data_IF_930008148615
#
_entry.id   IF_930008148615
#
_cell.length_a   1.000
_cell.length_b   1.000
_cell.length_c   1.000
_cell.angle_alpha   90.00
_cell.angle_beta   90.00
_cell.angle_gamma   90.00
#
_symmetry.space_group_name_H-M   'P 1'
#
loop_
_entity.id
_entity.type
_entity.pdbx_description
1 polymer ?
#
# COMPACT_ATOMS: atom_id res chain seq x y z
N UNK A 1 31.13 -23.32 -11.51
CA UNK A 1 30.22 -23.54 -10.18
C UNK A 1 29.90 -22.72 -9.23
N UNK A 2 28.98 -21.37 -9.31
CA UNK A 2 28.51 -19.73 -8.97
C UNK A 2 27.53 -19.69 -8.04
N UNK A 3 27.19 -21.29 -7.56
CA UNK A 3 25.80 -21.48 -6.59
C UNK A 3 26.23 -21.12 -5.13
N UNK A 4 27.17 -21.42 -4.45
CA UNK A 4 27.12 -21.06 -2.87
C UNK A 4 26.75 -19.56 -2.91
N UNK A 5 27.39 -18.66 -3.39
CA UNK A 5 27.58 -16.73 -3.51
C UNK A 5 25.82 -16.30 -4.03
N UNK A 6 25.60 -17.26 -4.92
CA UNK A 6 23.82 -16.80 -5.09
C UNK A 6 23.17 -17.36 -3.58
N UNK A 7 23.05 -18.30 -3.36
CA UNK A 7 22.27 -19.03 -2.28
C UNK A 7 22.44 -18.10 -1.19
N UNK A 8 23.81 -17.94 -1.11
CA UNK A 8 23.80 -16.57 0.69
C UNK A 8 23.16 -15.19 -0.10
N UNK A 9 23.25 -14.91 -1.34
CA UNK A 9 22.64 -13.30 -1.43
C UNK A 9 21.18 -13.41 -1.49
N UNK A 10 21.23 -14.65 -2.25
CA UNK A 10 19.10 -15.00 -1.93
C UNK A 10 18.73 -15.33 -0.48
N UNK A 11 19.68 -16.01 0.10
CA UNK A 11 19.12 -16.15 1.73
C UNK A 11 19.01 -14.79 2.33
N UNK A 12 19.88 -13.52 2.40
CA UNK A 12 20.15 -12.37 2.21
C UNK A 12 18.48 -11.72 2.04
N UNK A 13 18.39 -11.67 0.70
CA UNK A 13 17.05 -11.12 0.14
C UNK A 13 16.27 -11.65 0.84
N UNK A 14 15.68 -12.91 1.06
CA UNK A 14 14.58 -13.34 1.85
C UNK A 14 14.66 -13.21 3.56
N UNK A 15 15.75 -12.74 4.14
CA UNK A 15 15.56 -12.40 5.48
C UNK A 15 15.34 -10.63 5.49
N UNK A 16 15.60 -9.79 4.35
CA UNK A 16 15.12 -8.72 4.07
C UNK A 16 13.49 -8.80 4.03
N UNK A 17 13.28 -9.92 3.31
CA UNK A 17 11.29 -9.89 2.79
C UNK A 17 11.10 -9.62 4.01
N UNK A 18 11.36 -10.90 4.96
CA UNK A 18 10.58 -11.20 6.78
C UNK A 18 10.79 -10.02 7.34
N UNK A 19 11.70 -9.64 7.50
CA UNK A 19 11.95 -8.18 8.00
C UNK A 19 11.30 -7.20 8.10
N UNK A 20 11.00 -6.80 6.47
CA UNK A 20 9.59 -5.78 5.85
C UNK A 20 8.49 -6.17 6.55
N UNK A 21 8.18 -7.73 6.10
CA UNK A 21 6.75 -8.61 6.78
C UNK A 21 6.46 -7.81 8.15
N UNK A 22 7.42 -8.05 8.83
CA UNK A 22 7.47 -7.50 10.46
C UNK A 22 6.78 -6.40 10.73
N UNK A 23 7.30 -5.11 9.63
CA UNK A 23 7.65 -4.31 9.93
C UNK A 23 6.26 -3.82 9.54
N UNK A 24 5.54 -4.00 8.31
CA UNK A 24 4.73 -4.28 7.75
C UNK A 24 3.15 -4.30 8.73
N UNK A 25 3.48 -5.67 9.31
CA UNK A 25 2.42 -5.92 10.54
C UNK A 25 2.65 -4.95 11.55
N UNK A 26 3.46 -4.50 11.68
CA UNK A 26 3.94 -3.32 12.86
C UNK A 26 2.77 -2.59 12.56
N UNK A 27 3.19 -1.63 11.22
CA UNK A 27 2.62 -0.70 10.77
C UNK A 27 1.07 -0.56 10.90
N UNK A 28 0.67 -2.16 10.19
CA UNK A 28 -0.81 -2.32 10.58
C UNK A 28 -1.63 -2.22 11.35
N UNK A 29 -1.09 -2.89 12.78
CA UNK A 29 -1.24 -2.80 14.30
C UNK A 29 -1.24 -2.00 14.41
N UNK A 30 0.00 -0.50 14.13
CA UNK A 30 -0.46 0.48 14.33
C UNK A 30 -1.41 1.61 13.80
N UNK A 31 -1.21 1.38 12.61
CA UNK A 31 -2.88 1.91 11.96
C UNK A 31 -3.96 1.54 12.53
N UNK A 32 -4.32 0.29 12.81
CA UNK A 32 -5.17 0.11 13.35
C UNK A 32 -5.74 0.75 14.72
N UNK A 33 -4.96 0.45 15.48
CA UNK A 33 -4.55 0.86 16.80
C UNK A 33 -4.62 2.84 16.72
N UNK A 34 -4.19 3.56 16.04
CA UNK A 34 -3.92 5.11 15.68
C UNK A 34 -4.76 4.89 14.22
N UNK A 35 -6.26 4.16 13.90
CA UNK A 35 -7.33 4.92 14.07
C UNK A 35 -7.74 5.96 14.81
N UNK A 36 -7.45 6.33 15.55
CA UNK A 36 -7.31 7.66 16.92
C UNK A 36 -6.63 8.14 16.05
N UNK A 37 -5.24 8.58 16.09
CA UNK A 37 -4.41 9.90 15.91
C UNK A 37 -3.16 9.97 15.32
N UNK A 38 -2.66 8.78 14.42
CA UNK A 38 -1.19 8.84 13.63
C UNK A 38 -1.30 9.06 12.34
N UNK A 39 -0.49 10.41 11.44
CA UNK A 39 -0.81 10.64 10.44
C UNK A 39 -1.08 11.63 9.18
N UNK A 40 -2.01 12.26 10.29
CA UNK A 40 -2.60 13.23 9.88
C UNK A 40 -1.84 14.65 9.32
N UNK A 41 -1.74 14.81 8.33
CA UNK A 41 -1.25 16.04 7.31
C UNK A 41 -2.29 17.11 7.30
N UNK A 42 -2.03 17.96 8.10
CA UNK A 42 -3.45 19.20 7.38
C UNK A 42 -3.68 19.53 6.29
N UNK A 43 -4.74 19.23 5.63
CA UNK A 43 -4.48 19.71 3.66
C UNK A 43 -6.27 20.92 4.25
N UNK A 44 -5.75 22.05 4.11
CA UNK A 44 -7.17 23.07 4.05
C UNK A 44 -7.75 23.15 2.72
N UNK A 45 -8.83 22.32 2.35
CA UNK A 45 -8.86 22.87 0.67
C UNK A 45 -9.11 24.35 -0.01
N UNK A 46 -8.85 25.15 0.90
CA UNK A 46 -9.00 26.36 0.86
C UNK A 46 -8.07 27.60 1.29
N UNK A 47 -6.72 27.25 1.80
CA UNK A 47 -5.50 27.53 2.03
C UNK A 47 -4.49 26.23 2.39
N UNK A 48 -3.65 25.98 1.21
CA UNK A 48 -2.94 25.22 1.56
C UNK A 48 -1.47 25.26 2.64
N UNK A 49 -1.44 26.69 2.92
CA UNK A 49 -0.26 26.93 4.00
C UNK A 49 -1.16 27.78 5.15
N UNK A 50 -2.48 27.80 5.37
CA UNK A 50 -2.63 28.73 6.82
C UNK A 50 -3.03 27.44 7.77
N UNK A 51 -2.83 27.89 8.75
CA UNK A 51 -3.69 27.47 10.04
C UNK A 51 -5.36 27.65 10.44
N UNK A 52 -5.43 25.64 10.53
CA UNK A 52 -7.01 25.94 10.58
C UNK A 52 -7.83 26.23 11.57
N UNK A 53 -8.91 27.19 11.34
CA UNK A 53 -10.53 27.05 12.54
C UNK A 53 -10.71 26.13 13.63
N UNK A 54 -11.25 26.12 14.41
CA UNK A 54 -11.81 25.17 15.21
C UNK A 54 -12.97 24.55 14.39
N UNK A 55 -12.90 23.26 14.13
CA UNK A 55 -14.37 22.53 13.88
C UNK A 55 -14.61 22.23 12.43
N UNK A 56 -13.18 22.57 11.33
CA UNK A 56 -13.10 21.73 9.90
C UNK A 56 -12.14 20.99 9.89
N UNK A 57 -12.09 20.00 9.77
CA UNK A 57 -10.95 18.78 9.95
C UNK A 57 -11.03 17.78 8.76
N UNK A 58 -10.64 18.16 7.43
CA UNK A 58 -9.93 16.83 6.93
C UNK A 58 -8.27 16.53 7.01
N UNK A 59 -8.20 14.98 7.35
CA UNK A 59 -6.96 14.39 7.60
C UNK A 59 -6.43 14.16 6.60
N UNK A 60 -5.54 14.41 5.79
CA UNK A 60 -4.86 13.26 4.90
C UNK A 60 -3.92 12.68 5.41
N UNK A 61 -3.69 11.00 5.05
CA UNK A 61 -2.76 10.22 5.57
C UNK A 61 -2.01 9.39 4.77
N UNK A 62 -1.34 10.63 3.42
CA UNK A 62 -0.87 10.25 2.32
C UNK A 62 0.71 9.95 2.40
N UNK A 63 1.54 10.38 3.16
CA UNK A 63 3.03 10.00 3.51
C UNK A 63 2.97 8.21 4.38
N UNK A 64 1.53 8.51 4.90
CA UNK A 64 2.16 7.13 5.80
C UNK A 64 1.88 5.88 4.74
N UNK A 65 0.49 6.23 3.99
CA UNK A 65 0.26 5.52 3.00
C UNK A 65 1.21 5.45 1.73
N UNK A 66 2.40 6.32 1.78
CA UNK A 66 3.62 6.00 0.86
C UNK A 66 4.13 5.05 1.70
N UNK A 67 4.84 5.42 2.54
CA UNK A 67 5.48 4.96 3.41
C UNK A 67 5.20 3.07 3.38
N UNK A 68 3.44 3.00 4.18
CA UNK A 68 3.23 1.29 3.96
C UNK A 68 3.43 0.85 2.29
N UNK A 69 2.92 1.02 1.68
CA UNK A 69 3.23 0.86 0.05
C UNK A 69 4.57 0.88 0.05
N UNK A 70 5.89 1.85 0.09
CA UNK A 70 7.06 1.27 0.66
C UNK A 70 7.41 -0.17 0.80
N UNK A 71 7.02 -0.50 2.28
CA UNK A 71 7.28 -1.38 3.03
C UNK A 71 6.86 -2.32 2.39
N UNK A 72 5.62 -2.71 2.06
CA UNK A 72 4.68 -3.32 0.87
C UNK A 72 5.75 -4.09 0.03
N UNK A 73 6.20 -3.49 -0.93
CA UNK A 73 7.34 -3.67 -2.12
C UNK A 73 8.32 -4.38 -1.39
N UNK A 74 8.67 -3.47 -0.29
CA UNK A 74 9.62 -4.81 -0.05
C UNK A 74 9.68 -6.09 0.57
N UNK A 75 8.27 -6.31 1.12
CA UNK A 75 7.89 -7.33 1.68
C UNK A 75 7.65 -8.40 0.98
N UNK A 76 7.06 -8.18 0.08
CA UNK A 76 6.09 -8.72 -1.25
C UNK A 76 6.52 -8.47 -2.56
N UNK A 77 8.18 -8.44 -2.98
CA UNK A 77 8.83 -8.29 -4.45
C UNK A 77 7.88 -8.72 -5.55
N UNK A 78 7.62 -10.15 -5.42
CA UNK A 78 7.19 -10.86 -6.59
C UNK A 78 5.56 -10.67 -6.74
N UNK A 79 4.96 -10.00 -6.12
CA UNK A 79 3.64 -9.11 -6.50
C UNK A 79 3.60 -7.74 -6.70
N UNK A 80 4.66 -7.16 -7.20
CA UNK A 80 4.84 -6.04 -7.50
C UNK A 80 5.77 -5.83 -9.23
N UNK A 81 5.85 -6.70 -9.57
CA UNK A 81 6.92 -7.17 -11.14
C UNK A 81 6.11 -6.68 -12.13
N UNK A 82 6.31 -6.69 -13.22
CA UNK A 82 5.58 -6.25 -14.35
C UNK A 82 4.72 -7.10 -14.74
N UNK A 83 5.03 -8.59 -14.55
CA UNK A 83 3.60 -9.42 -14.54
C UNK A 83 2.65 -9.64 -13.37
N UNK A 84 2.83 -9.38 -12.63
CA UNK A 84 2.04 -9.27 -11.44
C UNK A 84 1.04 -8.26 -11.67
N UNK A 85 1.77 -6.62 -11.74
CA UNK A 85 0.84 -5.67 -11.94
C UNK A 85 -0.06 -6.16 -13.23
N UNK A 86 0.30 -6.37 -14.52
CA UNK A 86 -1.03 -6.49 -15.73
C UNK A 86 -1.42 -7.93 -15.68
N UNK A 87 -1.54 -8.78 -14.53
CA UNK A 87 -2.65 -9.49 -14.17
C UNK A 87 -3.79 -9.35 -13.26
N UNK A 88 -2.77 -8.33 -12.48
CA UNK A 88 -3.79 -7.83 -11.27
C UNK A 88 -4.73 -6.44 -11.99
N UNK A 89 -4.33 -6.00 -13.34
CA UNK A 89 -5.09 -5.05 -13.78
C UNK A 89 -6.10 -5.58 -14.67
N UNK A 90 -5.62 -6.84 -15.49
CA UNK A 90 -6.85 -7.51 -16.12
C UNK A 90 -7.44 -7.90 -15.31
N UNK A 91 -7.69 -8.44 -14.11
CA UNK A 91 -8.60 -9.10 -13.04
C UNK A 91 -9.66 -7.56 -12.24
N UNK A 92 -8.85 -6.89 -12.31
CA UNK A 92 -9.94 -5.21 -11.82
C UNK A 92 -10.61 -4.83 -13.15
N UNK A 93 -10.09 -5.14 -14.67
CA UNK A 93 -10.99 -4.95 -15.89
C UNK A 93 -12.22 -5.94 -15.97
N UNK A 94 -11.66 -6.77 -15.94
CA UNK A 94 -12.69 -8.19 -15.53
C UNK A 94 -13.75 -7.59 -14.74
N UNK A 95 -13.26 -7.91 -13.36
CA UNK A 95 -14.53 -7.51 -12.47
C UNK A 95 -15.39 -5.93 -12.59
N UNK A 96 -14.89 -4.83 -13.38
CA UNK A 96 -15.50 -4.08 -13.81
C UNK A 96 -16.51 -4.14 -15.13
N UNK A 97 -16.51 -5.04 -16.03
CA UNK A 97 -16.41 -5.59 -16.85
C UNK A 97 -17.77 -6.44 -16.41
N UNK A 98 -17.67 -7.55 -15.34
CA UNK A 98 -18.74 -7.93 -14.62
C UNK A 98 -19.55 -7.55 -13.99
N UNK A 99 -19.35 -6.39 -13.35
CA UNK A 99 -20.02 -5.63 -12.48
C UNK A 99 -21.09 -5.03 -13.95
N UNK A 100 -21.01 -4.03 -15.08
CA UNK A 100 -21.33 -3.78 -15.52
C UNK A 100 -22.27 -4.39 -16.33
N UNK A 101 -21.97 -5.37 -17.04
CA UNK A 101 -22.98 -6.53 -17.35
C UNK A 101 -24.09 -7.60 -16.73
N UNK A 102 -23.32 -7.59 -15.25
CA UNK A 102 -24.55 -7.41 -14.49
C UNK A 102 -25.90 -6.29 -13.99
N UNK A 103 -25.38 -4.93 -14.22
CA UNK A 103 -26.16 -3.70 -14.00
C UNK A 103 -26.89 -3.60 -15.45
N UNK A 104 -26.57 -3.89 -16.56
CA UNK A 104 -27.11 -4.04 -18.10
C UNK A 104 -28.10 -4.83 -18.18
N UNK A 105 -28.08 -6.13 -17.35
CA UNK A 105 -28.88 -6.98 -17.14
C UNK A 105 -30.00 -7.15 -16.34
N UNK A 106 -29.33 -6.31 -15.03
CA UNK A 106 -30.69 -5.95 -13.70
C UNK A 106 -31.44 -4.73 -14.60
N UNK A 107 -31.31 -4.36 -15.80
CA UNK A 107 -32.37 -3.28 -16.17
C UNK A 107 -33.43 -3.74 -17.52
#
# INVERSE_FOLDING_TARGET
MAMPLALIARAAGIQGERDAEARLLVLQDISLATGLKLGQSYVDPKNPGGRPKRGEAFYSLEKFNDHVEHVEKLARPWLHTPAARKARREAEEERRMDAFERALRAK
#
